data_IF_591455040511
#
_entry.id   IF_591455040511
#
_cell.length_a   1.000
_cell.length_b   1.000
_cell.length_c   1.000
_cell.angle_alpha   90.00
_cell.angle_beta   90.00
_cell.angle_gamma   90.00
#
_symmetry.space_group_name_H-M   'P 1'
#
loop_
_entity.id
_entity.type
_entity.pdbx_description
1 polymer ?
#
# COMPACT_ATOMS: atom_id res chain seq x y z
N UNK A 1 -19.58 31.26 -8.13
CA UNK A 1 -17.89 30.65 -8.05
C UNK A 1 -17.75 29.50 -7.24
N UNK A 2 -18.87 28.58 -7.55
CA UNK A 2 -18.43 27.03 -7.02
C UNK A 2 -17.15 26.47 -6.95
N UNK A 3 -16.73 26.48 -5.80
CA UNK A 3 -15.84 25.54 -5.21
C UNK A 3 -15.70 24.15 -6.31
N UNK A 4 -14.47 23.67 -7.14
CA UNK A 4 -14.19 22.48 -7.83
C UNK A 4 -13.91 21.53 -6.66
N UNK A 5 -14.74 20.79 -5.92
CA UNK A 5 -13.92 19.59 -4.49
C UNK A 5 -13.23 18.97 -5.26
N UNK A 6 -11.77 19.36 -5.13
CA UNK A 6 -10.89 18.21 -5.22
C UNK A 6 -10.81 16.95 -5.66
N UNK A 7 -11.46 16.02 -5.75
CA UNK A 7 -11.75 14.58 -5.95
C UNK A 7 -10.34 13.98 -5.76
N UNK A 8 -9.48 14.29 -4.66
CA UNK A 8 -8.63 13.22 -4.09
C UNK A 8 -8.36 11.64 -4.28
N UNK A 9 -7.77 10.77 -4.88
CA UNK A 9 -8.26 9.65 -5.20
C UNK A 9 -8.32 8.70 -4.37
N UNK A 10 -9.92 8.53 -4.28
CA UNK A 10 -9.64 7.52 -2.95
C UNK A 10 -9.54 6.14 -3.06
N UNK A 11 -9.33 5.57 -2.07
CA UNK A 11 -8.80 4.02 -2.16
C UNK A 11 -10.39 3.55 -2.21
N UNK A 12 -11.27 2.75 -2.50
CA UNK A 12 -11.76 1.97 -2.76
C UNK A 12 -11.73 0.26 -1.73
N UNK A 13 -11.80 0.53 -0.43
CA UNK A 13 -11.44 -1.04 0.00
C UNK A 13 -12.77 -2.19 -0.06
N UNK A 14 -12.90 -2.38 -1.18
CA UNK A 14 -13.99 -3.73 -1.58
C UNK A 14 -12.95 -5.07 -1.51
N UNK A 15 -12.25 -5.27 -0.72
CA UNK A 15 -11.71 -6.76 -0.54
C UNK A 15 -11.99 -7.46 0.86
N UNK A 16 -12.87 -7.95 1.11
CA UNK A 16 -13.82 -8.98 2.30
C UNK A 16 -14.77 -9.36 2.14
N UNK A 17 -14.91 -10.92 2.30
CA UNK A 17 -15.92 -11.56 1.54
C UNK A 17 -16.38 -11.12 0.00
N UNK A 18 -16.54 -12.05 -1.01
CA UNK A 18 -16.37 -12.46 -2.36
C UNK A 18 -17.99 -12.99 -2.07
N UNK A 19 -18.88 -13.32 -0.68
CA UNK A 19 -20.46 -12.99 -1.09
C UNK A 19 -21.44 -12.44 -2.00
N UNK A 20 -20.92 -11.96 -2.66
CA UNK A 20 -21.84 -10.70 -3.60
C UNK A 20 -23.48 -10.75 -3.14
N UNK A 21 -23.75 -9.33 -2.31
CA UNK A 21 -24.94 -9.05 -2.20
C UNK A 21 -25.07 -7.48 -2.60
N UNK A 22 -26.09 -7.12 -3.55
CA UNK A 22 -26.43 -6.40 -4.51
C UNK A 22 -26.40 -5.44 -3.42
N UNK A 23 -25.78 -3.85 -3.50
CA UNK A 23 -25.59 -3.00 -2.37
C UNK A 23 -24.78 -3.16 -1.32
N UNK A 24 -23.45 -3.28 -1.33
CA UNK A 24 -22.76 -3.04 -0.04
C UNK A 24 -22.33 -1.36 -0.14
N UNK A 25 -22.86 -1.12 0.78
CA UNK A 25 -22.16 0.43 0.94
C UNK A 25 -20.75 0.38 1.36
N UNK A 26 -19.98 1.72 1.02
CA UNK A 26 -18.65 1.30 1.31
C UNK A 26 -18.27 1.10 2.76
N UNK A 27 -17.69 0.31 3.25
CA UNK A 27 -17.64 0.40 4.75
C UNK A 27 -16.58 1.17 5.26
N UNK A 28 -15.92 2.00 4.39
CA UNK A 28 -14.17 3.03 5.19
C UNK A 28 -14.44 3.74 4.01
N UNK A 29 -14.13 4.87 4.15
CA UNK A 29 -13.19 6.08 3.33
C UNK A 29 -11.63 6.24 3.69
N UNK A 30 -10.90 5.92 2.48
CA UNK A 30 -9.48 6.27 3.21
C UNK A 30 -9.23 7.62 2.16
N UNK A 31 -8.67 8.53 2.92
CA UNK A 31 -8.64 9.81 1.79
C UNK A 31 -7.29 9.61 1.81
N UNK A 32 -6.37 9.87 0.53
CA UNK A 32 -5.04 9.63 0.35
C UNK A 32 -4.33 11.20 0.27
N UNK A 33 -3.28 11.15 0.86
CA UNK A 33 -2.88 12.61 0.68
C UNK A 33 -2.43 13.59 -0.32
N UNK A 34 -2.79 12.70 -1.48
CA UNK A 34 -2.69 13.37 -2.50
C UNK A 34 -3.16 12.70 -3.66
N UNK A 35 -3.91 13.53 -4.45
CA UNK A 35 -4.52 12.81 -5.60
C UNK A 35 -3.72 12.09 -6.41
N UNK A 36 -3.27 10.96 -6.44
CA UNK A 36 -2.12 9.66 -7.02
C UNK A 36 -3.21 8.62 -7.49
N UNK A 37 -3.06 8.29 -8.49
CA UNK A 37 -3.20 6.62 -8.93
C UNK A 37 -2.65 5.98 -7.57
N UNK A 38 -3.48 4.96 -7.74
CA UNK A 38 -2.88 3.23 -6.92
C UNK A 38 -1.98 3.19 -8.04
N UNK A 39 -0.80 2.75 -7.60
CA UNK A 39 0.05 1.47 -8.52
C UNK A 39 -0.09 0.29 -8.29
N UNK A 40 -0.26 0.08 -6.61
CA UNK A 40 -0.47 -1.49 -6.72
C UNK A 40 -0.73 -1.72 -4.77
N UNK A 41 -1.77 -2.53 -4.45
CA UNK A 41 -1.99 -2.73 -2.48
C UNK A 41 -1.72 -4.35 -2.59
N UNK A 42 -0.69 -4.25 -0.99
CA UNK A 42 -0.41 -5.83 -0.93
C UNK A 42 -0.92 -6.05 0.47
N UNK A 43 -1.86 -6.76 0.75
CA UNK A 43 -2.25 -7.26 2.46
C UNK A 43 -1.02 -8.34 2.65
N UNK A 44 -1.07 -7.51 3.95
CA UNK A 44 -0.30 -8.04 5.19
C UNK A 44 -0.83 -9.18 6.34
N UNK A 45 -1.13 -10.40 5.29
CA UNK A 45 -1.41 -11.62 5.59
C UNK A 45 -0.96 -12.31 6.86
N UNK A 46 0.03 -11.85 7.55
CA UNK A 46 0.53 -12.14 9.19
C UNK A 46 -0.56 -11.00 9.84
N UNK A 47 -0.52 -9.97 9.27
CA UNK A 47 -1.66 -9.14 10.52
C UNK A 47 -2.60 -8.35 9.39
N UNK A 48 -3.65 -9.52 10.06
CA UNK A 48 -5.17 -9.35 10.01
C UNK A 48 -5.42 -7.78 9.97
N UNK A 49 -6.11 -7.33 8.49
CA UNK A 49 -6.50 -6.59 7.97
C UNK A 49 -5.70 -4.99 7.95
N UNK A 50 -4.23 -5.45 8.04
CA UNK A 50 -3.34 -4.41 7.21
C UNK A 50 -2.94 -4.49 5.94
N UNK A 51 -3.07 -3.58 5.37
CA UNK A 51 -2.52 -3.55 3.80
C UNK A 51 -1.36 -2.43 3.83
N UNK A 52 -0.59 -2.42 2.80
CA UNK A 52 0.06 -1.63 1.93
C UNK A 52 -0.61 -0.95 0.68
N UNK A 53 0.01 0.28 0.20
CA UNK A 53 -0.92 0.98 -0.79
C UNK A 53 0.67 1.83 -1.33
N UNK A 54 0.67 1.17 -2.99
CA UNK A 54 2.21 1.50 -3.46
C UNK A 54 1.06 2.49 -4.16
N UNK A 55 2.13 3.68 -4.44
CA UNK A 55 0.61 5.11 -5.20
C UNK A 55 1.91 4.97 -6.61
N UNK A 56 1.87 5.73 -8.05
CA UNK A 56 2.18 5.19 -8.96
C UNK A 56 3.42 6.21 -8.83
N UNK A 57 3.55 7.23 -7.87
CA UNK A 57 4.60 8.57 -7.45
C UNK A 57 5.62 7.52 -6.93
N UNK A 58 5.50 6.67 -6.59
CA UNK A 58 6.45 5.89 -5.87
C UNK A 58 6.20 5.75 -3.88
N UNK A 59 5.23 6.39 -3.47
CA UNK A 59 4.94 6.49 -2.41
C UNK A 59 4.52 5.58 -1.77
N UNK A 60 4.73 4.61 -0.70
CA UNK A 60 4.16 3.48 -0.01
C UNK A 60 3.42 3.95 1.26
N UNK A 61 2.14 3.30 1.66
CA UNK A 61 1.41 4.34 2.72
C UNK A 61 0.79 2.50 3.57
N UNK A 62 0.97 2.49 4.72
CA UNK A 62 0.17 1.36 5.39
C UNK A 62 -0.69 2.09 6.11
N UNK A 63 -1.59 1.52 5.37
CA UNK A 63 -3.18 1.00 6.24
C UNK A 63 -4.03 0.14 6.84
N UNK A 64 -4.69 0.43 7.78
CA UNK A 64 -5.14 -0.79 9.23
C UNK A 64 -6.72 -0.61 9.03
N UNK A 65 -7.57 -1.23 8.41
CA UNK A 65 -9.18 -1.33 9.05
C UNK A 65 -8.98 -2.05 10.26
N UNK A 66 -10.08 -1.11 10.78
CA UNK A 66 -11.31 -0.40 10.45
C UNK A 66 -10.81 1.30 10.32
N UNK A 67 -9.28 1.88 10.67
CA UNK A 67 -8.61 2.77 10.69
C UNK A 67 -8.92 3.59 9.63
N UNK A 68 -9.52 4.69 9.22
CA UNK A 68 -9.40 5.34 7.69
C UNK A 68 -7.78 6.03 7.69
N UNK A 69 -6.67 5.65 8.45
CA UNK A 69 -5.37 6.68 8.39
C UNK A 69 -4.75 5.87 7.58
N UNK A 70 -4.01 6.88 6.93
CA UNK A 70 -2.83 6.06 5.93
C UNK A 70 -1.52 6.68 6.69
N UNK A 71 -0.65 5.78 7.10
CA UNK A 71 0.85 6.46 7.37
C UNK A 71 1.55 6.37 6.41
N UNK A 72 2.28 7.19 5.77
CA UNK A 72 3.62 7.27 4.78
C UNK A 72 4.64 6.27 5.49
N UNK A 73 5.39 5.23 5.04
CA UNK A 73 6.18 4.47 5.10
C UNK A 73 8.05 4.67 4.46
N UNK A 74 7.46 5.01 3.29
CA UNK A 74 9.06 5.22 2.36
C UNK A 74 8.36 5.74 1.04
N UNK A 75 9.54 6.36 0.56
CA UNK A 75 9.46 7.08 -0.72
C UNK A 75 10.13 6.80 -1.98
N UNK A 76 9.91 6.87 -2.93
CA UNK A 76 10.99 6.40 -4.25
C UNK A 76 10.98 4.81 -4.38
N UNK A 77 9.77 3.71 -4.24
CA UNK A 77 9.46 2.76 -4.17
C UNK A 77 8.87 2.45 -5.65
N UNK A 78 9.32 1.26 -5.67
CA UNK A 78 9.30 0.87 -7.47
C UNK A 78 8.37 -0.27 -7.92
N UNK A 79 8.50 -1.22 -6.43
CA UNK A 79 7.97 -2.31 -5.89
C UNK A 79 7.55 -2.66 -4.71
N UNK A 80 6.59 -3.48 -4.12
CA UNK A 80 6.09 -3.98 -2.69
C UNK A 80 5.35 -5.52 -3.00
N UNK A 81 6.09 -6.10 -2.13
CA UNK A 81 5.06 -7.29 -1.95
C UNK A 81 5.46 -7.42 -0.33
N UNK A 82 4.89 -8.79 0.37
CA UNK A 82 4.69 -9.07 1.51
C UNK A 82 4.54 -10.38 1.50
N UNK A 83 5.55 -11.13 2.59
CA UNK A 83 5.91 -12.09 2.68
C UNK A 83 4.49 -12.97 3.36
N UNK A 84 4.76 -14.20 3.75
CA UNK A 84 3.55 -14.90 4.50
C UNK A 84 3.51 -14.62 6.11
N UNK A 85 5.39 -14.53 6.07
CA UNK A 85 5.54 -14.83 7.97
C UNK A 85 5.53 -12.71 8.32
N UNK A 86 5.36 -11.96 7.34
CA UNK A 86 5.19 -10.82 7.76
C UNK A 86 6.08 -9.72 7.62
N UNK A 87 7.22 -10.07 7.09
CA UNK A 87 8.30 -9.42 6.52
C UNK A 87 7.91 -8.65 5.01
N UNK A 88 8.05 -7.48 4.62
CA UNK A 88 7.98 -6.83 3.81
C UNK A 88 9.52 -6.35 3.00
N UNK A 89 8.79 -6.82 1.39
CA UNK A 89 9.84 -6.81 0.76
C UNK A 89 9.70 -5.42 -0.31
N UNK A 90 11.11 -4.52 -0.64
CA UNK A 90 10.59 -3.41 -1.79
C UNK A 90 11.59 -3.21 -2.96
N UNK A 91 11.59 -3.06 -3.53
CA UNK A 91 12.25 -2.76 -4.79
C UNK A 91 12.68 -1.48 -4.70
N UNK A 92 13.56 -0.87 -4.68
CA UNK A 92 14.47 0.86 -4.98
C UNK A 92 15.22 1.19 -5.69
N UNK A 93 14.99 1.50 -6.90
CA UNK A 93 16.49 1.40 -7.81
C UNK A 93 16.88 0.24 -8.21
N UNK A 94 18.26 0.00 -8.23
CA UNK A 94 18.91 -1.44 -8.27
C UNK A 94 19.28 -2.32 -6.92
N UNK A 95 18.10 -1.63 -5.64
CA UNK A 95 18.25 -2.86 -4.66
C UNK A 95 16.92 -3.09 -4.55
N UNK A 96 16.76 -4.45 -3.94
CA UNK A 96 15.88 -5.25 -3.56
C UNK A 96 15.75 -5.09 -1.43
N UNK A 97 15.02 -4.38 -1.05
CA UNK A 97 15.42 -4.41 0.52
C UNK A 97 14.11 -5.71 1.33
N UNK A 98 14.62 -6.02 2.38
CA UNK A 98 13.65 -7.47 2.95
C UNK A 98 13.52 -6.41 4.84
N UNK A 99 11.84 -5.87 4.91
CA UNK A 99 12.20 -5.60 5.81
C UNK A 99 11.79 -6.40 7.16
N UNK A 100 11.65 -6.28 8.22
CA UNK A 100 10.74 -6.84 9.08
C UNK A 100 9.66 -6.46 8.87
N UNK A 101 9.10 -7.09 9.75
CA UNK A 101 7.01 -6.38 10.03
C UNK A 101 7.29 -5.08 10.60
N UNK A 102 8.34 -4.86 11.72
CA UNK A 102 8.15 -3.76 12.40
C UNK A 102 9.25 -2.33 11.51
N UNK A 103 9.51 -2.90 10.13
CA UNK A 103 10.09 -1.90 8.96
C UNK A 103 11.72 -2.08 9.66
N UNK A 104 12.26 -2.66 10.24
CA UNK A 104 13.40 -3.14 10.34
C UNK A 104 14.41 -3.97 9.67
N UNK A 105 15.74 -3.35 9.09
CA UNK A 105 15.97 -3.97 7.27
C UNK A 105 17.03 -4.79 7.99
N UNK A 106 16.67 -6.11 7.32
CA UNK A 106 17.14 -7.51 7.52
C UNK A 106 18.44 -7.93 6.47
N UNK A 107 17.83 -7.85 4.97
CA UNK A 107 18.68 -7.72 3.98
C UNK A 107 18.71 -6.67 2.57
N UNK A 108 19.76 -6.83 1.93
CA UNK A 108 19.93 -5.67 0.66
C UNK A 108 20.02 -6.70 -0.51
N UNK A 109 19.68 -7.28 -1.16
CA UNK A 109 19.83 -8.18 -2.46
C UNK A 109 20.01 -6.21 -3.57
N UNK A 110 21.70 -6.19 -4.27
CA UNK A 110 21.63 -5.72 -4.99
C UNK A 110 21.32 -6.19 -6.47
N UNK A 111 21.01 -5.32 -7.32
CA UNK A 111 20.44 -5.71 -8.75
C UNK A 111 21.89 -5.34 -9.61
N UNK A 112 22.40 -5.92 -10.38
CA UNK A 112 23.44 -5.84 -11.08
C UNK A 112 22.68 -5.62 -12.71
N UNK A 113 23.37 -4.97 -13.46
CA UNK A 113 22.39 -4.72 -15.21
C UNK A 113 23.87 -5.78 -15.82
N UNK A 114 25.25 -6.09 -15.48
CA UNK A 114 25.70 -6.76 -15.62
C UNK A 114 25.80 -8.74 -15.61
N UNK A 115 25.67 -8.77 -16.77
CA UNK A 115 25.47 -10.04 -16.55
C UNK A 115 26.87 -10.75 -17.32
#
# INVERSE_FOLDING_TARGET
MAAKEDVGSLLDCRLLDLSIGKNMEPRCLIPLPQASFIKDIVWRRAAKYNFLVLTKEGKLFHGKFPDPSLTELMDGIDAVESSGIGDIVVAKQNNITVFSSDLNEKMIIPLSSEL
#
